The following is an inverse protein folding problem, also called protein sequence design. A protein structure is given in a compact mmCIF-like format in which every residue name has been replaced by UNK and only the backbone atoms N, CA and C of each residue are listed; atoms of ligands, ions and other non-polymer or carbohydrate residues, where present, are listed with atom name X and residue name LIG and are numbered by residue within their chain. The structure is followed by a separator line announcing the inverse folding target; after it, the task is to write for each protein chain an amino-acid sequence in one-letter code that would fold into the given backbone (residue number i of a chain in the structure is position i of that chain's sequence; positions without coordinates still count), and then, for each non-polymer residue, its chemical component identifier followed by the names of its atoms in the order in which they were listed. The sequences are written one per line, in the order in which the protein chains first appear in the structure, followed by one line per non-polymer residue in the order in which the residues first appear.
data_IF_325615747867
#
_entry.id   IF_325615747867
#
_cell.length_a   1.000
_cell.length_b   1.000
_cell.length_c   1.000
_cell.angle_alpha   90.00
_cell.angle_beta   90.00
_cell.angle_gamma   90.00
#
_symmetry.space_group_name_H-M   'P 1'
#
loop_
_entity.id
_entity.type
_entity.pdbx_description
1 polymer ?
#
# COMPACT_ATOMS: atom_id res chain seq x y z
N UNK A 1 -19.39 32.07 29.52
CA UNK A 1 -18.25 30.97 30.29
C UNK A 1 -18.82 29.66 30.76
N UNK A 2 -19.67 29.49 31.71
CA UNK A 2 -19.69 28.00 31.80
C UNK A 2 -20.58 27.29 30.84
N UNK A 3 -21.51 27.94 30.51
CA UNK A 3 -22.81 27.38 29.17
C UNK A 3 -21.83 27.15 28.43
N UNK A 4 -20.77 28.52 27.39
CA UNK A 4 -20.22 28.01 26.42
C UNK A 4 -19.19 26.65 26.75
N UNK A 5 -18.81 26.32 28.01
CA UNK A 5 -17.91 25.42 27.93
C UNK A 5 -18.69 23.73 27.85
N UNK A 6 -19.70 23.87 28.68
CA UNK A 6 -20.73 22.77 28.65
C UNK A 6 -21.56 22.53 27.04
N UNK A 7 -21.90 23.53 26.30
CA UNK A 7 -22.22 23.23 25.08
C UNK A 7 -21.24 22.74 24.44
N UNK A 8 -20.22 23.57 23.97
CA UNK A 8 -19.08 23.12 23.30
C UNK A 8 -18.28 21.58 23.96
N UNK A 9 -18.68 21.00 25.21
CA UNK A 9 -18.64 19.46 25.37
C UNK A 9 -19.21 18.92 24.80
N UNK A 10 -20.29 19.27 24.80
CA UNK A 10 -21.39 18.80 24.46
C UNK A 10 -21.14 17.79 22.67
N UNK A 11 -20.73 19.40 22.25
CA UNK A 11 -21.02 19.02 20.29
C UNK A 11 -19.79 18.52 19.96
N UNK A 12 -18.23 18.69 21.11
CA UNK A 12 -17.29 17.71 20.98
C UNK A 12 -17.47 15.96 20.91
N UNK A 13 -18.40 15.72 21.98
CA UNK A 13 -18.65 14.49 22.58
C UNK A 13 -19.64 13.72 21.37
N UNK A 14 -20.48 14.58 20.70
CA UNK A 14 -21.28 14.36 19.88
C UNK A 14 -20.55 13.83 18.34
N UNK A 15 -19.38 14.78 18.30
CA UNK A 15 -18.78 14.95 17.16
C UNK A 15 -17.83 13.26 16.46
N UNK A 16 -17.61 12.67 18.13
CA UNK A 16 -16.64 11.40 18.26
C UNK A 16 -17.65 10.70 18.32
N UNK A 17 -18.61 10.86 18.96
CA UNK A 17 -19.37 9.70 18.70
C UNK A 17 -19.83 9.10 16.81
N UNK A 18 -20.23 10.21 16.59
CA UNK A 18 -20.78 10.31 14.74
C UNK A 18 -19.36 9.93 14.10
N UNK A 19 -17.88 10.34 14.15
CA UNK A 19 -16.81 9.87 13.61
C UNK A 19 -16.84 8.68 13.91
N UNK A 20 -16.99 8.27 15.23
CA UNK A 20 -16.86 6.87 15.37
C UNK A 20 -18.21 5.83 15.35
N UNK A 21 -19.53 5.76 14.86
CA UNK A 21 -20.49 5.45 14.67
C UNK A 21 -20.65 4.01 14.28
N UNK A 22 -19.86 3.37 13.49
CA UNK A 22 -19.68 2.29 12.82
C UNK A 22 -18.87 1.31 13.91
N UNK A 23 -18.21 1.96 14.81
CA UNK A 23 -16.97 1.38 15.38
C UNK A 23 -17.66 1.08 16.87
N UNK A 24 -18.33 2.34 17.22
CA UNK A 24 -19.55 2.04 18.51
C UNK A 24 -20.55 0.99 18.58
N UNK A 25 -21.60 1.36 17.74
CA UNK A 25 -23.07 0.61 17.46
C UNK A 25 -22.61 -0.37 16.75
N UNK A 26 -22.31 -1.33 15.81
CA UNK A 26 -21.95 -2.30 14.76
C UNK A 26 -21.79 -3.14 15.93
N UNK A 27 -22.01 -4.67 15.92
CA UNK A 27 -21.41 -5.44 16.49
C UNK A 27 -20.55 -6.25 15.59
N UNK A 28 -19.11 -6.34 15.96
CA UNK A 28 -17.81 -6.08 15.17
C UNK A 28 -17.33 -5.27 14.45
N UNK A 29 -17.77 -3.75 15.30
CA UNK A 29 -16.96 -2.54 14.24
C UNK A 29 -15.51 -2.50 14.20
N UNK A 30 -14.57 -3.08 13.52
CA UNK A 30 -13.48 -2.85 13.24
C UNK A 30 -13.21 -1.49 12.56
N UNK A 31 -11.89 -1.17 12.98
CA UNK A 31 -11.14 0.11 12.09
C UNK A 31 -10.99 -0.63 10.82
N UNK A 32 -10.81 -0.12 9.10
CA UNK A 32 -10.68 -0.52 8.16
C UNK A 32 -9.21 -0.94 8.25
N UNK A 33 -8.88 -2.34 7.62
CA UNK A 33 -7.38 -2.45 7.82
C UNK A 33 -6.56 -1.86 6.55
N UNK A 34 -6.00 -0.57 6.84
CA UNK A 34 -5.21 0.21 6.28
C UNK A 34 -3.72 -0.01 5.91
N UNK A 35 -3.54 -1.48 6.24
CA UNK A 35 -2.31 -2.08 5.70
C UNK A 35 -2.64 -2.57 3.87
N UNK A 36 -1.96 -1.95 3.02
CA UNK A 36 -2.24 -2.38 1.95
C UNK A 36 -2.22 -3.85 1.51
N UNK A 37 -1.21 -4.18 2.01
CA UNK A 37 -0.76 -5.80 1.88
C UNK A 37 -1.97 -6.42 2.46
N UNK A 38 -3.00 -5.88 3.76
CA UNK A 38 -3.80 -6.90 3.94
C UNK A 38 -5.05 -6.51 3.43
N UNK A 39 -5.66 -6.06 1.93
CA UNK A 39 -6.65 -4.87 1.58
C UNK A 39 -6.73 -6.63 0.65
N UNK A 40 -8.01 -7.52 0.42
CA UNK A 40 -7.98 -8.17 -0.68
C UNK A 40 -8.41 -7.43 -1.92
N UNK A 41 -9.16 -5.99 -2.14
CA UNK A 41 -9.56 -4.92 -3.01
C UNK A 41 -8.27 -4.80 -3.78
N UNK A 42 -7.49 -4.28 -2.91
CA UNK A 42 -5.94 -3.83 -3.13
C UNK A 42 -4.96 -4.99 -4.22
N UNK A 43 -5.12 -6.34 -3.93
CA UNK A 43 -4.65 -7.34 -4.15
C UNK A 43 -4.98 -7.53 -5.53
N UNK A 44 -6.62 -7.57 -5.16
CA UNK A 44 -6.98 -8.22 -6.29
C UNK A 44 -7.24 -7.00 -8.07
N UNK A 45 -6.62 -5.31 -7.85
CA UNK A 45 -5.95 -4.59 -8.92
C UNK A 45 -4.72 -4.96 -9.00
N UNK A 46 -3.52 -5.89 -8.54
CA UNK A 46 -2.65 -6.22 -8.51
C UNK A 46 -1.50 -5.14 -7.89
N UNK A 47 -2.26 -4.18 -6.99
CA UNK A 47 -1.52 -3.45 -5.92
C UNK A 47 -0.82 -3.85 -4.93
N UNK A 48 0.31 -3.99 -4.92
CA UNK A 48 1.31 -4.34 -3.56
C UNK A 48 1.94 -3.36 -3.13
N UNK A 49 2.38 -4.12 -1.89
CA UNK A 49 3.45 -3.17 -1.15
C UNK A 49 4.69 -2.52 -2.02
N UNK A 50 5.39 -1.38 -2.07
CA UNK A 50 5.94 -0.76 -2.70
C UNK A 50 7.06 -1.17 -2.68
N UNK A 51 7.97 -1.77 -1.50
CA UNK A 51 8.64 -2.91 -1.45
C UNK A 51 8.89 -3.51 -2.25
N UNK A 52 7.56 -4.50 -2.39
CA UNK A 52 7.54 -5.42 -3.42
C UNK A 52 7.19 -5.52 -4.50
N UNK A 53 6.41 -4.23 -4.70
CA UNK A 53 6.61 -4.00 -6.33
C UNK A 53 8.13 -3.84 -6.66
N UNK A 54 8.99 -2.86 -6.17
CA UNK A 54 10.03 -2.32 -6.63
C UNK A 54 11.26 -4.33 -6.76
N UNK A 55 10.98 -4.85 -5.58
CA UNK A 55 12.09 -6.08 -5.91
C UNK A 55 11.14 -6.71 -7.06
N UNK A 56 9.89 -7.04 -7.31
CA UNK A 56 9.23 -7.86 -8.50
C UNK A 56 10.29 -7.05 -9.75
N UNK A 57 9.87 -5.48 -10.06
CA UNK A 57 10.24 -5.01 -10.96
C UNK A 57 11.53 -5.13 -11.28
N UNK A 58 12.66 -4.95 -10.21
CA UNK A 58 14.33 -6.00 -10.03
C UNK A 58 14.20 -6.69 -10.77
N UNK A 59 13.48 -8.09 -10.24
CA UNK A 59 13.83 -9.26 -10.57
C UNK A 59 13.17 -9.67 -11.99
N UNK A 60 12.62 -8.65 -12.75
CA UNK A 60 11.99 -9.22 -14.01
C UNK A 60 13.02 -8.54 -15.04
N UNK A 61 13.37 -6.90 -14.38
CA UNK A 61 14.53 -6.83 -15.39
C UNK A 61 15.63 -7.55 -15.12
N UNK A 62 16.17 -8.49 -14.56
CA UNK A 62 17.21 -9.64 -14.52
C UNK A 62 16.54 -10.62 -15.55
N UNK A 63 15.37 -10.52 -15.20
CA UNK A 63 14.83 -12.18 -15.97
C UNK A 63 15.03 -11.76 -18.05
N UNK A 64 14.72 -10.40 -18.16
CA UNK A 64 14.78 -10.04 -19.85
C UNK A 64 16.24 -9.67 -20.32
N UNK A 65 17.10 -9.68 -19.20
CA UNK A 65 19.11 -9.37 -19.61
C UNK A 65 19.53 -10.89 -19.75
N UNK A 66 19.16 -11.17 -21.57
CA UNK A 66 19.88 -12.56 -21.21
C UNK A 66 21.30 -11.96 -21.83
N UNK A 67 22.24 -12.46 -20.34
CA UNK A 67 23.45 -11.94 -20.30
C UNK A 67 24.33 -13.11 -21.01
N UNK A 68 24.15 -14.42 -21.07
CA UNK A 68 24.71 -15.30 -22.44
C UNK A 68 24.57 -14.61 -23.48
N UNK A 69 23.25 -14.11 -24.38
CA UNK A 69 23.50 -13.70 -25.48
C UNK A 69 24.66 -12.05 -25.80
N UNK A 70 24.32 -11.32 -25.02
CA UNK A 70 25.61 -10.27 -24.60
C UNK A 70 26.76 -10.61 -24.50
N UNK A 71 27.43 -11.43 -23.64
CA UNK A 71 28.23 -11.95 -23.65
C UNK A 71 29.12 -12.72 -25.18
N UNK A 72 27.90 -13.56 -25.66
CA UNK A 72 28.28 -14.18 -26.81
C UNK A 72 28.26 -12.50 -28.34
N UNK A 73 27.75 -11.96 -28.09
CA UNK A 73 28.08 -10.90 -28.78
C UNK A 73 29.15 -9.68 -28.49
N UNK A 74 29.58 -10.13 -27.81
CA UNK A 74 30.70 -9.36 -26.89
C UNK A 74 32.04 -10.37 -27.57
N UNK A 75 32.26 -11.68 -27.17
CA UNK A 75 32.99 -12.47 -27.57
C UNK A 75 33.04 -12.39 -29.35
N UNK A 76 32.22 -12.80 -29.43
CA UNK A 76 32.02 -12.67 -31.42
C UNK A 76 32.76 -11.07 -31.96
N UNK A 77 32.46 -10.02 -31.09
CA UNK A 77 33.21 -8.78 -31.72
C UNK A 77 34.65 -8.80 -31.36
N UNK A 78 34.97 -9.57 -29.87
CA UNK A 78 36.55 -9.41 -30.12
C UNK A 78 37.35 -10.70 -30.72
N UNK A 79 36.59 -11.57 -31.54
CA UNK A 79 37.24 -12.31 -32.46
C UNK A 79 37.29 -12.00 -33.77
N UNK A 80 36.47 -11.10 -34.56
CA UNK A 80 36.59 -10.04 -35.30
C UNK A 80 37.41 -8.92 -35.59
N UNK A 81 38.00 -8.52 -34.53
CA UNK A 81 39.13 -7.81 -34.15
C UNK A 81 40.51 -8.46 -33.94
#
# INVERSE_FOLDING_TARGET
MFYTLLITLLIVLLSVLLLGFRIFFIKSGKFPNIHIGGSKALQQRGIGCATTQDKEAQRNFHKGIDVSNLLTEISEQLKNE
#
